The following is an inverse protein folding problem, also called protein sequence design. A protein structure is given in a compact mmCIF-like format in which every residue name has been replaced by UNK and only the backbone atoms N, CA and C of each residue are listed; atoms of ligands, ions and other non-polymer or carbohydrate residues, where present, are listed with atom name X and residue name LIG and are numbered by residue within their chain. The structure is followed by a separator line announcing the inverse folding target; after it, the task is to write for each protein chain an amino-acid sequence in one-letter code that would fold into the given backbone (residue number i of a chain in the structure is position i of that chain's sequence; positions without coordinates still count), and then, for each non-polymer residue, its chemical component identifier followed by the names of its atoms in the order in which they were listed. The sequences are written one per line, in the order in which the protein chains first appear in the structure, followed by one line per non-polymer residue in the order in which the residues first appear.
data_IF_431112159915
#
_entry.id   IF_431112159915
#
_cell.length_a   1.000
_cell.length_b   1.000
_cell.length_c   1.000
_cell.angle_alpha   90.00
_cell.angle_beta   90.00
_cell.angle_gamma   90.00
#
_symmetry.space_group_name_H-M   'P 1'
#
loop_
_entity.id
_entity.type
_entity.pdbx_description
1 polymer ?
#
# COMPACT_ATOMS: atom_id res chain seq x y z
N UNK A 1 -4.35 66.18 -8.87
CA UNK A 1 -2.44 66.10 -8.58
C UNK A 1 -2.37 64.84 -7.73
N UNK A 2 -1.08 63.95 -8.70
CA UNK A 2 0.04 63.69 -9.69
C UNK A 2 -0.10 62.10 -9.84
N UNK A 3 -0.42 61.35 -10.67
CA UNK A 3 0.60 60.75 -11.81
C UNK A 3 1.08 59.44 -11.49
N UNK A 4 0.72 58.99 -12.91
CA UNK A 4 1.15 57.18 -13.36
C UNK A 4 2.42 57.08 -13.51
N UNK A 5 3.09 56.10 -13.65
CA UNK A 5 3.80 55.24 -14.02
C UNK A 5 3.66 53.87 -14.15
N UNK A 6 3.28 53.30 -15.53
CA UNK A 6 3.56 52.00 -16.02
C UNK A 6 4.98 51.78 -16.77
N UNK A 7 5.24 50.62 -16.72
CA UNK A 7 6.56 50.20 -17.13
C UNK A 7 6.02 48.50 -17.71
N UNK A 8 5.86 48.14 -19.25
CA UNK A 8 5.62 46.77 -19.90
C UNK A 8 7.16 46.82 -19.86
N UNK A 9 7.91 45.42 -19.83
CA UNK A 9 9.24 45.23 -20.60
C UNK A 9 8.90 43.98 -21.57
N UNK A 10 8.25 44.25 -23.20
CA UNK A 10 8.40 43.11 -23.79
C UNK A 10 9.66 42.89 -24.87
N UNK A 11 10.79 41.52 -24.29
CA UNK A 11 11.63 41.56 -25.55
C UNK A 11 11.45 40.18 -25.74
N UNK A 12 11.20 40.42 -27.78
CA UNK A 12 11.90 39.92 -28.57
C UNK A 12 12.28 38.51 -28.79
N UNK A 13 11.33 38.03 -29.91
CA UNK A 13 12.04 36.74 -30.27
C UNK A 13 13.27 36.98 -31.10
N UNK A 14 14.23 35.85 -31.20
CA UNK A 14 14.89 35.28 -32.08
C UNK A 14 15.27 34.80 -32.44
N UNK A 15 14.52 34.18 -33.62
CA UNK A 15 14.36 32.80 -34.50
C UNK A 15 15.89 32.63 -35.05
N UNK A 16 16.22 31.60 -34.82
CA UNK A 16 17.51 31.27 -35.23
C UNK A 16 17.78 30.37 -36.23
N UNK A 17 17.56 30.49 -37.48
CA UNK A 17 17.51 29.42 -38.62
C UNK A 17 18.49 28.20 -38.28
N UNK A 18 18.32 27.42 -37.74
CA UNK A 18 19.21 25.66 -38.27
C UNK A 18 18.95 25.07 -39.85
N UNK A 19 19.40 24.75 -40.12
CA UNK A 19 19.75 24.05 -41.34
C UNK A 19 18.72 22.07 -41.38
N UNK A 20 18.04 22.03 -41.64
CA UNK A 20 17.46 20.68 -42.13
C UNK A 20 18.90 19.65 -42.19
N UNK A 21 19.51 18.97 -40.82
CA UNK A 21 19.96 17.98 -41.00
C UNK A 21 19.26 16.95 -41.08
N UNK A 22 19.18 16.34 -42.23
CA UNK A 22 18.87 14.83 -42.54
C UNK A 22 19.76 14.29 -41.20
N UNK A 23 18.46 13.61 -40.47
CA UNK A 23 19.29 12.10 -39.35
C UNK A 23 19.70 11.18 -40.11
N UNK A 24 20.59 10.57 -40.42
CA UNK A 24 20.83 9.11 -40.73
C UNK A 24 20.66 8.72 -39.85
N UNK A 25 19.64 7.31 -40.38
CA UNK A 25 19.75 6.23 -39.39
C UNK A 25 21.15 5.38 -38.54
N UNK A 26 21.56 6.01 -37.51
CA UNK A 26 22.63 5.67 -36.55
C UNK A 26 21.96 4.53 -36.11
N UNK A 27 22.67 3.10 -36.18
CA UNK A 27 22.52 2.09 -35.34
C UNK A 27 23.61 2.44 -34.23
N UNK A 28 22.74 2.93 -33.32
CA UNK A 28 23.40 2.92 -32.13
C UNK A 28 22.88 1.37 -31.24
N UNK A 29 23.59 1.93 -29.92
CA UNK A 29 23.05 0.23 -29.20
C UNK A 29 22.19 0.52 -28.78
N UNK A 30 21.52 -0.50 -28.92
CA UNK A 30 20.34 -0.90 -28.25
C UNK A 30 19.81 -0.25 -26.93
N UNK A 31 18.67 0.52 -26.35
CA UNK A 31 18.28 0.79 -24.85
C UNK A 31 18.96 -0.50 -24.31
N UNK A 32 19.59 -0.89 -23.10
CA UNK A 32 20.10 -1.45 -23.03
C UNK A 32 18.41 -1.51 -21.67
N UNK A 33 17.64 -2.80 -21.69
CA UNK A 33 16.81 -3.10 -20.89
C UNK A 33 16.62 -2.90 -18.99
N UNK A 34 17.36 -1.95 -18.73
CA UNK A 34 17.61 -1.61 -17.67
C UNK A 34 16.29 -2.04 -16.41
N UNK A 35 16.10 -3.52 -16.12
CA UNK A 35 15.31 -3.79 -15.04
C UNK A 35 15.32 -2.80 -13.85
N UNK A 36 14.18 -2.09 -13.85
CA UNK A 36 13.88 -1.37 -12.59
C UNK A 36 13.79 -2.31 -11.59
N UNK A 37 14.66 -1.81 -10.48
CA UNK A 37 14.73 -2.56 -9.15
C UNK A 37 13.72 -2.65 -8.49
N UNK A 38 12.79 -3.64 -8.58
CA UNK A 38 11.43 -3.98 -7.60
C UNK A 38 11.85 -3.09 -6.51
N UNK A 39 10.60 -1.88 -6.08
CA UNK A 39 10.19 -1.26 -5.18
C UNK A 39 9.86 -1.86 -3.71
N UNK A 40 10.88 -1.78 -2.54
CA UNK A 40 11.00 -2.39 -1.42
C UNK A 40 10.03 -1.11 -0.51
N UNK A 41 9.17 -0.10 -1.44
CA UNK A 41 8.34 0.92 -0.46
C UNK A 41 7.24 0.05 -0.28
N UNK A 42 6.39 0.52 1.30
CA UNK A 42 5.20 0.21 1.54
C UNK A 42 4.40 0.59 0.72
N UNK A 43 2.63 0.10 0.50
CA UNK A 43 1.56 0.88 -0.38
C UNK A 43 0.39 -0.26 -0.08
N UNK A 44 -0.38 0.63 -0.47
CA UNK A 44 -1.84 0.79 -0.28
C UNK A 44 -2.28 -0.63 -0.63
N UNK A 45 -1.66 -1.35 -2.27
CA UNK A 45 -1.85 -2.45 -2.23
C UNK A 45 -1.08 -3.68 -1.23
N UNK A 46 0.09 -3.23 -0.74
CA UNK A 46 0.65 -4.64 0.02
C UNK A 46 1.78 -4.92 -0.80
N UNK A 47 3.04 -4.43 -0.27
CA UNK A 47 4.07 -5.01 -0.91
C UNK A 47 5.25 -6.25 -0.23
N UNK A 48 5.16 -7.12 0.04
CA UNK A 48 5.95 -8.77 0.43
C UNK A 48 7.05 -7.91 0.72
N UNK A 49 7.81 -7.16 -0.15
CA UNK A 49 9.26 -6.54 -0.40
C UNK A 49 9.43 -6.03 0.64
N UNK A 50 8.47 -4.95 1.77
CA UNK A 50 8.93 -3.88 2.48
C UNK A 50 9.37 -4.39 3.75
N UNK A 51 10.24 -3.67 4.07
CA UNK A 51 10.93 -4.36 5.45
C UNK A 51 9.88 -4.79 6.32
N UNK A 52 8.57 -4.39 6.77
CA UNK A 52 7.87 -4.67 8.15
C UNK A 52 6.95 -5.82 7.29
N UNK A 53 6.87 -6.40 5.67
CA UNK A 53 6.80 -7.34 5.54
C UNK A 53 7.19 -8.69 5.63
N UNK A 54 9.28 -8.46 5.38
CA UNK A 54 9.87 -9.00 5.67
C UNK A 54 10.31 -9.28 7.23
N UNK A 55 10.21 -8.63 7.76
CA UNK A 55 10.38 -8.45 9.89
C UNK A 55 9.53 -9.51 9.97
N UNK A 56 7.78 -9.60 9.43
CA UNK A 56 6.98 -9.95 10.10
C UNK A 56 7.07 -11.90 9.16
N UNK A 57 8.28 -12.14 8.62
CA UNK A 57 8.29 -13.38 7.94
C UNK A 57 7.22 -13.79 6.61
N UNK A 58 6.81 -12.53 5.87
CA UNK A 58 6.16 -12.71 4.71
C UNK A 58 6.95 -13.39 3.54
N UNK A 59 6.67 -14.27 3.07
CA UNK A 59 7.42 -14.43 1.95
C UNK A 59 7.64 -13.21 0.30
N UNK A 60 8.55 -13.11 -0.14
CA UNK A 60 8.87 -12.34 -0.93
C UNK A 60 7.57 -12.60 -2.25
N UNK A 61 7.45 -13.68 -2.99
CA UNK A 61 6.38 -14.21 -3.97
C UNK A 61 4.57 -14.54 -3.41
N UNK A 62 4.69 -13.45 -2.15
CA UNK A 62 3.01 -13.44 -1.48
C UNK A 62 2.71 -12.22 -2.41
N UNK A 63 1.41 -12.87 -2.66
CA UNK A 63 0.54 -12.10 -3.36
C UNK A 63 -1.22 -11.99 -3.19
N UNK A 64 -1.59 -10.84 -3.41
CA UNK A 64 -3.48 -10.90 -3.25
C UNK A 64 -4.08 -11.64 -3.45
N UNK A 65 -4.75 -11.87 -2.70
CA UNK A 65 -5.59 -13.47 -3.06
C UNK A 65 -7.41 -12.34 -2.57
N UNK A 66 -8.67 -13.05 -3.41
CA UNK A 66 -9.62 -12.44 -3.06
C UNK A 66 -9.57 -10.66 -3.52
N UNK A 67 -10.99 -10.68 -2.47
CA UNK A 67 -10.97 -8.85 -2.57
C UNK A 67 -11.08 -8.27 -1.46
N UNK A 68 -10.22 -7.19 -1.26
CA UNK A 68 -10.32 -5.88 0.12
C UNK A 68 -10.88 -6.02 0.98
N UNK A 69 -11.04 -6.19 2.04
CA UNK A 69 -12.37 -5.13 3.09
C UNK A 69 -11.71 -3.97 3.22
N UNK A 70 -12.99 -3.24 3.43
CA UNK A 70 -12.78 -1.63 3.98
C UNK A 70 -13.01 -1.40 5.43
N UNK A 71 -12.04 -0.95 6.35
CA UNK A 71 -13.06 -0.55 7.61
C UNK A 71 -13.57 1.55 7.35
N UNK A 72 -14.45 1.06 7.30
CA UNK A 72 -15.35 2.13 7.19
C UNK A 72 -16.23 3.28 9.04
N UNK A 73 -15.44 4.58 8.91
CA UNK A 73 -16.47 4.92 10.51
C UNK A 73 -16.36 6.30 9.38
N UNK A 74 -17.70 6.68 9.78
CA UNK A 74 -18.02 8.26 9.59
C UNK A 74 -18.19 8.39 7.95
N UNK A 75 -18.95 6.88 7.45
CA UNK A 75 -18.64 7.21 6.09
C UNK A 75 -17.47 6.98 4.99
N UNK A 76 -16.51 7.44 5.70
CA UNK A 76 -14.94 7.44 4.91
C UNK A 76 -14.19 5.85 5.25
N UNK A 77 -13.01 5.67 4.40
CA UNK A 77 -12.19 4.29 4.25
C UNK A 77 -11.49 4.87 5.28
N UNK A 78 -11.30 4.32 6.28
CA UNK A 78 -9.69 4.37 7.60
C UNK A 78 -8.71 3.25 7.18
N UNK A 79 -9.30 2.40 6.90
CA UNK A 79 -8.68 0.96 6.59
C UNK A 79 -8.84 0.02 5.59
N UNK A 80 -7.88 -0.48 4.98
CA UNK A 80 -8.03 -1.82 3.94
C UNK A 80 -7.73 -3.07 4.63
N UNK A 81 -8.44 -4.02 4.21
CA UNK A 81 -7.47 -5.41 4.64
C UNK A 81 -7.53 -6.10 3.54
N UNK A 82 -6.34 -6.54 3.54
CA UNK A 82 -6.32 -8.10 2.38
C UNK A 82 -5.70 -9.23 2.71
N UNK A 83 -6.25 -10.11 2.10
CA UNK A 83 -5.23 -11.47 2.23
C UNK A 83 -4.18 -11.80 1.34
N UNK A 84 -3.44 -12.33 1.57
CA UNK A 84 -1.87 -12.54 0.86
C UNK A 84 -1.52 -14.19 1.15
N UNK A 85 -1.22 -14.40 -0.24
CA UNK A 85 -0.65 -16.20 -0.23
C UNK A 85 0.36 -16.51 -1.02
N UNK A 86 1.62 -17.19 -0.03
CA UNK A 86 2.99 -17.44 -0.95
C UNK A 86 2.88 -19.05 -1.27
N UNK A 87 2.90 -19.19 -2.70
CA UNK A 87 3.17 -20.44 -2.73
C UNK A 87 4.40 -21.00 -2.56
N UNK A 88 5.42 -20.85 -2.13
CA UNK A 88 6.67 -20.91 -1.97
C UNK A 88 6.60 -21.67 -0.43
N UNK A 89 6.30 -20.65 0.48
CA UNK A 89 6.00 -20.99 1.68
C UNK A 89 4.29 -21.87 1.97
N UNK A 90 3.98 -21.97 1.31
CA UNK A 90 2.36 -22.35 2.20
C UNK A 90 2.00 -21.68 3.00
N UNK A 91 1.91 -20.67 3.15
CA UNK A 91 1.23 -19.58 3.89
C UNK A 91 0.38 -18.42 3.75
N UNK A 92 -0.47 -18.11 4.75
CA UNK A 92 -1.57 -17.14 3.47
C UNK A 92 -1.37 -16.26 5.22
N UNK A 93 -1.28 -14.67 4.65
CA UNK A 93 -1.11 -13.35 5.79
C UNK A 93 -2.65 -12.39 5.90
N UNK A 94 -2.86 -12.05 6.78
CA UNK A 94 -3.43 -11.00 6.74
C UNK A 94 -2.51 -9.24 6.68
N UNK A 95 -2.96 -8.71 5.83
CA UNK A 95 -2.06 -7.17 5.63
C UNK A 95 -4.03 -6.11 5.63
N UNK A 96 -3.07 -5.22 6.39
CA UNK A 96 -3.90 -3.93 6.92
C UNK A 96 -3.29 -2.91 6.42
N UNK A 97 -3.79 -1.84 5.91
CA UNK A 97 -3.24 -0.58 5.35
C UNK A 97 -3.91 0.22 6.42
N UNK A 98 -3.65 1.55 6.55
CA UNK A 98 -4.09 2.82 7.30
C UNK A 98 -4.22 3.80 6.42
N UNK A 99 -5.61 4.37 6.22
CA UNK A 99 -5.59 5.65 4.98
C UNK A 99 -4.95 6.78 5.57
N UNK A 100 -4.48 7.33 5.00
CA UNK A 100 -3.74 8.60 5.43
C UNK A 100 -4.83 10.12 5.95
N UNK A 101 -6.56 9.99 5.51
CA UNK A 101 -7.37 10.64 5.91
C UNK A 101 -7.25 10.20 7.76
N UNK A 102 -7.68 9.01 7.97
CA UNK A 102 -7.17 8.35 9.31
C UNK A 102 -5.68 9.07 10.63
N UNK A 103 -4.69 8.61 9.61
CA UNK A 103 -3.81 9.26 10.07
C UNK A 103 -3.07 10.50 10.03
N UNK A 104 -4.11 11.26 9.48
CA UNK A 104 -3.75 12.79 9.89
C UNK A 104 -4.94 13.30 11.34
N UNK A 105 -5.88 12.37 11.06
CA UNK A 105 -6.39 13.27 12.32
C UNK A 105 -6.74 12.75 13.50
N UNK A 106 -5.64 11.37 13.55
CA UNK A 106 -5.49 10.53 14.97
C UNK A 106 -4.00 10.59 14.98
N UNK A 107 -3.00 11.09 16.31
CA UNK A 107 -2.05 10.52 16.71
C UNK A 107 -1.88 9.11 16.25
N UNK A 108 -1.80 8.21 17.84
CA UNK A 108 -1.51 6.94 18.03
C UNK A 108 -3.09 6.43 18.04
N UNK A 109 -3.14 4.80 17.34
CA UNK A 109 -3.90 4.45 17.29
C UNK A 109 -3.32 2.47 17.80
N UNK A 110 -4.79 1.47 17.64
CA UNK A 110 -4.40 0.50 18.00
C UNK A 110 -5.28 -0.46 16.62
N UNK A 111 -4.40 -1.40 16.15
CA UNK A 111 -4.28 -2.27 15.08
C UNK A 111 -4.40 -3.08 15.69
N UNK A 112 -4.82 -4.82 14.89
CA UNK A 112 -4.98 -5.61 14.51
C UNK A 112 -5.30 -6.60 13.47
N UNK A 113 -4.00 -7.30 12.85
CA UNK A 113 -4.72 -8.20 11.61
C UNK A 113 -4.18 -9.93 12.09
N UNK A 114 -4.72 -10.53 11.15
CA UNK A 114 -4.61 -11.61 11.30
C UNK A 114 -5.57 -12.62 10.35
N UNK A 115 -5.02 -13.36 9.53
CA UNK A 115 -6.34 -14.67 9.02
C UNK A 115 -6.97 -15.27 10.37
N UNK A 116 -8.31 -15.57 9.60
CA UNK A 116 -9.77 -16.27 10.13
C UNK A 116 -10.25 -17.36 9.43
N UNK A 117 -9.57 -18.92 10.43
CA UNK A 117 -9.59 -19.73 8.95
C UNK A 117 -11.26 -20.46 9.65
N UNK A 118 -12.03 -20.45 8.61
CA UNK A 118 -13.56 -20.90 8.76
C UNK A 118 -13.50 -22.90 8.63
N UNK A 119 -12.54 -23.32 8.55
CA UNK A 119 -12.39 -24.35 9.16
C UNK A 119 -12.02 -24.67 10.78
N UNK A 120 -10.99 -23.78 11.28
CA UNK A 120 -10.94 -24.04 12.78
C UNK A 120 -11.52 -23.07 13.60
N UNK A 121 -12.01 -22.44 13.07
CA UNK A 121 -13.15 -21.36 13.65
C UNK A 121 -12.35 -20.05 14.74
N UNK A 122 -11.17 -19.73 14.36
CA UNK A 122 -10.17 -19.26 14.67
C UNK A 122 -9.12 -18.38 14.04
N UNK A 123 -8.83 -17.10 14.94
CA UNK A 123 -7.43 -16.50 14.30
C UNK A 123 -6.36 -17.57 14.24
N UNK A 124 -5.75 -17.06 12.66
CA UNK A 124 -3.99 -17.66 12.35
C UNK A 124 -3.66 -16.71 12.77
N UNK A 125 -1.81 -16.56 12.79
CA UNK A 125 -0.94 -15.72 12.17
C UNK A 125 -1.23 -14.14 12.96
N UNK A 126 -2.76 -14.18 14.14
CA UNK A 126 -2.92 -12.62 14.57
C UNK A 126 -1.74 -11.96 14.89
N UNK A 127 -1.53 -10.33 14.86
CA UNK A 127 -0.93 -9.51 15.81
C UNK A 127 -1.54 -8.32 16.30
N UNK A 128 -1.24 -7.65 17.34
CA UNK A 128 -1.80 -6.51 17.95
C UNK A 128 -0.80 -5.66 18.06
N UNK A 129 -1.45 -4.44 17.71
CA UNK A 129 0.04 -3.04 17.85
C UNK A 129 -0.81 -2.34 18.47
N UNK A 130 -0.45 -1.74 20.06
CA UNK A 130 -1.06 -0.88 20.59
C UNK A 130 -0.48 0.65 20.60
N UNK A 131 -1.18 1.66 20.54
CA UNK A 131 -0.62 3.14 20.61
C UNK A 131 0.51 3.04 19.30
N UNK A 132 0.21 2.90 18.10
CA UNK A 132 1.04 3.05 16.69
C UNK A 132 0.27 4.37 15.98
N UNK A 133 1.24 4.30 14.97
CA UNK A 133 1.12 5.65 13.73
C UNK A 133 1.43 5.28 12.68
N UNK A 134 1.70 4.18 12.35
CA UNK A 134 2.22 3.33 11.20
C UNK A 134 1.16 3.58 10.42
N UNK A 135 1.45 2.83 8.64
CA UNK A 135 0.52 2.81 8.07
C UNK A 135 0.54 1.52 7.11
N UNK A 136 1.31 0.66 7.76
CA UNK A 136 1.42 -0.55 7.29
C UNK A 136 1.71 -1.79 8.41
N UNK A 137 0.81 -2.34 8.24
CA UNK A 137 0.72 -4.18 9.25
C UNK A 137 0.44 -5.02 8.33
N UNK A 138 1.37 -6.24 9.01
CA UNK A 138 1.09 -7.39 8.19
C UNK A 138 1.25 -8.94 9.67
N UNK A 139 0.24 -9.47 9.42
CA UNK A 139 0.41 -10.61 10.20
C UNK A 139 1.72 -11.44 10.21
N UNK A 140 1.60 -12.89 11.35
CA UNK A 140 2.41 -13.57 11.09
C UNK A 140 1.99 -14.71 10.12
N UNK A 141 2.79 -15.55 9.66
CA UNK A 141 2.32 -16.27 8.77
C UNK A 141 1.31 -17.30 9.11
N UNK A 142 0.12 -17.50 8.40
CA UNK A 142 -0.42 -18.42 9.27
C UNK A 142 -1.04 -19.70 8.23
N UNK A 143 -0.53 -21.10 8.52
CA UNK A 143 -0.57 -22.11 7.63
C UNK A 143 -1.81 -23.11 7.23
N UNK A 144 -2.64 -22.42 6.46
CA UNK A 144 -3.80 -22.16 6.63
C UNK A 144 -4.37 -22.43 5.13
N UNK A 145 -3.46 -22.94 4.30
CA UNK A 145 -3.58 -22.71 2.42
C UNK A 145 -4.73 -23.65 2.06
N UNK A 146 -4.98 -24.82 2.94
CA UNK A 146 -5.86 -26.00 2.34
C UNK A 146 -7.32 -25.87 3.50
N UNK A 147 -7.55 -24.41 4.18
CA UNK A 147 -8.93 -24.18 4.64
C UNK A 147 -9.63 -22.41 3.80
N UNK A 148 -10.64 -23.12 4.09
CA UNK A 148 -11.51 -21.74 3.64
C UNK A 148 -10.74 -20.40 4.75
N UNK A 149 -10.63 -19.39 4.29
CA UNK A 149 -9.87 -18.21 5.10
C UNK A 149 -10.59 -17.02 4.57
N UNK A 150 -9.90 -16.02 5.58
CA UNK A 150 -10.53 -14.19 5.52
C UNK A 150 -9.52 -13.72 6.07
N UNK A 151 -8.45 -13.11 5.61
CA UNK A 151 -7.89 -11.84 6.23
C UNK A 151 -8.53 -10.77 6.68
N UNK A 152 -8.54 -10.64 8.41
CA UNK A 152 -9.24 -9.70 9.11
C UNK A 152 -8.79 -8.99 10.15
N UNK A 153 -8.98 -7.69 10.12
CA UNK A 153 -8.44 -6.68 11.00
C UNK A 153 -9.56 -6.02 11.77
N UNK A 154 -8.52 -4.98 12.63
CA UNK A 154 -9.50 -3.96 13.82
C UNK A 154 -8.50 -2.47 13.06
N UNK A 155 -9.43 -1.61 13.52
CA UNK A 155 -8.44 -0.36 13.79
C UNK A 155 -9.35 0.70 14.65
N UNK A 156 -8.66 0.78 15.47
CA UNK A 156 -9.41 2.55 16.15
C UNK A 156 -8.48 3.31 17.11
N UNK A 157 -8.94 4.85 17.11
CA UNK A 157 -7.80 5.39 18.25
C UNK A 157 -7.76 5.29 19.24
N UNK A 158 -6.47 5.50 19.68
CA UNK A 158 -6.01 4.87 20.80
C UNK A 158 -7.22 5.64 21.73
N UNK A 159 -7.69 5.05 22.93
CA UNK A 159 -8.06 5.12 24.01
C UNK A 159 -9.97 4.82 23.75
N UNK A 160 -10.14 5.04 22.51
CA UNK A 160 -11.62 4.67 21.64
C UNK A 160 -12.18 3.08 22.44
N UNK A 161 -13.27 3.33 22.78
CA UNK A 161 -13.94 1.98 22.78
C UNK A 161 -14.07 1.36 22.11
N UNK A 162 -14.62 1.48 21.10
CA UNK A 162 -15.01 1.04 19.77
C UNK A 162 -13.77 0.92 18.34
N UNK A 163 -13.78 -0.77 17.96
CA UNK A 163 -13.34 -0.69 17.04
C UNK A 163 -13.72 -0.75 16.00
N UNK A 164 -13.39 -0.01 14.34
CA UNK A 164 -13.59 -0.54 12.59
C UNK A 164 -13.25 -1.97 12.55
N UNK A 165 -14.01 -2.69 11.69
CA UNK A 165 -13.43 -4.01 11.73
C UNK A 165 -13.81 -4.24 10.35
N UNK A 166 -13.10 -4.94 9.67
CA UNK A 166 -13.67 -5.79 8.25
C UNK A 166 -12.16 -6.76 7.71
N UNK A 167 -12.97 -7.46 7.05
CA UNK A 167 -12.98 -8.78 6.49
C UNK A 167 -12.39 -8.59 4.67
N UNK A 168 -11.11 -9.46 4.28
CA UNK A 168 -11.53 -9.86 3.26
C UNK A 168 -12.30 -10.77 2.67
N UNK A 169 -12.81 -10.77 1.18
CA UNK A 169 -13.78 -12.05 1.22
C UNK A 169 -12.71 -13.24 1.46
N UNK A 170 -14.03 -13.89 1.80
CA UNK A 170 -13.50 -15.53 2.42
C UNK A 170 -12.86 -16.12 0.60
N UNK A 171 -11.64 -16.94 0.92
CA UNK A 171 -11.09 -17.71 0.29
C UNK A 171 -11.25 -18.90 -0.11
N UNK A 172 -11.75 -20.23 -0.46
CA UNK A 172 -11.03 -22.04 -0.49
C UNK A 172 -11.06 -21.92 -2.19
#
# INVERSE_FOLDING_TARGET
MRARTTAIAATACALALLPAASAVAGTGPAPDKQRKAASTAPSAAGNPLSARAQAAGVCTDAYEIGTAGYIIRDGQRIGSVKQFYSPSCGENYGYLWVWQSFRASHGDYDVSVGVYSYSRDEFVGKRTWLNTNGKEYWSNPADTTSECTAAVGSLRAAGDPLAGQAASSKRC
#
